data_IF_208348848955
#
_entry.id   IF_208348848955
#
_cell.length_a   1.000
_cell.length_b   1.000
_cell.length_c   1.000
_cell.angle_alpha   90.00
_cell.angle_beta   90.00
_cell.angle_gamma   90.00
#
_symmetry.space_group_name_H-M   'P 1'
#
loop_
_entity.id
_entity.type
_entity.pdbx_description
1 polymer ?
#
# COMPACT_ATOMS: atom_id res chain seq x y z
N UNK A 1 -53.74 41.69 6.98
CA UNK A 1 -52.73 41.74 6.66
C UNK A 1 -51.15 42.00 7.52
N UNK A 2 -51.23 42.85 8.15
CA UNK A 2 -50.16 43.44 9.43
C UNK A 2 -49.61 41.78 10.30
N UNK A 3 -50.67 41.31 10.89
CA UNK A 3 -50.81 40.39 12.03
C UNK A 3 -50.00 38.98 11.18
N UNK A 4 -50.34 38.74 9.73
CA UNK A 4 -49.66 37.47 9.41
C UNK A 4 -48.65 37.72 9.07
N UNK A 5 -48.21 39.29 8.50
CA UNK A 5 -47.01 39.24 8.13
C UNK A 5 -45.50 38.95 9.47
N UNK A 6 -46.23 39.58 10.13
CA UNK A 6 -45.51 39.44 11.71
C UNK A 6 -45.55 38.11 12.24
N UNK A 7 -45.88 37.27 11.98
CA UNK A 7 -46.07 35.66 12.46
C UNK A 7 -45.73 35.25 11.46
N UNK A 8 -44.83 35.52 9.77
CA UNK A 8 -44.20 35.11 8.90
C UNK A 8 -43.38 35.44 9.10
N UNK A 9 -42.64 36.46 9.45
CA UNK A 9 -41.32 36.78 9.51
C UNK A 9 -40.45 35.69 11.15
N UNK A 10 -41.86 35.72 11.87
CA UNK A 10 -41.08 34.67 13.31
C UNK A 10 -40.91 33.35 13.57
N UNK A 11 -41.56 33.14 12.29
CA UNK A 11 -41.63 31.41 12.19
C UNK A 11 -40.44 31.50 11.13
N UNK A 12 -39.91 32.28 9.90
CA UNK A 12 -38.55 32.37 9.03
C UNK A 12 -37.36 32.28 9.52
N UNK A 13 -37.56 33.42 10.73
CA UNK A 13 -36.16 33.37 11.78
C UNK A 13 -36.21 32.13 13.01
N UNK A 14 -37.11 31.79 13.34
CA UNK A 14 -37.06 30.63 14.44
C UNK A 14 -36.12 29.44 13.54
N UNK A 15 -36.87 28.71 12.01
CA UNK A 15 -36.01 28.24 11.83
C UNK A 15 -34.56 28.61 11.22
N UNK A 16 -34.34 29.95 10.49
CA UNK A 16 -32.60 30.20 10.64
C UNK A 16 -32.01 29.88 11.63
N UNK A 17 -32.98 29.95 13.16
CA UNK A 17 -32.11 30.19 13.82
C UNK A 17 -31.86 28.69 14.50
N UNK A 18 -32.74 27.59 14.26
CA UNK A 18 -32.53 26.22 14.19
C UNK A 18 -32.04 25.43 14.21
N UNK A 19 -31.56 26.13 12.60
CA UNK A 19 -30.75 25.76 11.45
C UNK A 19 -29.20 26.17 11.51
N UNK A 20 -29.10 27.35 12.68
CA UNK A 20 -27.88 27.80 13.02
C UNK A 20 -27.19 27.14 13.92
N UNK A 21 -27.93 26.64 14.93
CA UNK A 21 -27.89 26.33 15.94
C UNK A 21 -27.47 25.24 16.12
N UNK A 22 -27.82 23.75 15.22
CA UNK A 22 -28.09 22.83 14.73
C UNK A 22 -26.21 22.92 13.67
N UNK A 23 -25.90 23.36 13.07
CA UNK A 23 -24.99 23.74 12.00
C UNK A 23 -23.54 23.97 13.45
N UNK A 24 -23.92 25.08 14.17
CA UNK A 24 -22.89 25.24 15.14
C UNK A 24 -22.39 23.55 16.40
N UNK A 25 -23.57 23.22 16.57
CA UNK A 25 -23.43 22.17 17.05
C UNK A 25 -22.46 20.94 16.83
N UNK A 26 -23.16 20.75 15.32
CA UNK A 26 -22.29 19.79 14.58
C UNK A 26 -20.70 20.20 13.88
N UNK A 27 -20.47 21.56 13.50
CA UNK A 27 -19.19 22.00 13.65
C UNK A 27 -18.18 21.92 15.07
N UNK A 28 -18.88 22.14 16.31
CA UNK A 28 -18.09 21.54 17.28
C UNK A 28 -18.09 19.79 17.45
N UNK A 29 -19.12 19.59 17.82
CA UNK A 29 -18.93 18.08 17.49
C UNK A 29 -17.74 17.60 16.68
N UNK A 30 -17.59 17.74 15.18
CA UNK A 30 -16.95 17.12 14.74
C UNK A 30 -14.98 17.68 15.04
N UNK A 31 -14.94 19.10 14.76
CA UNK A 31 -14.10 20.08 15.60
C UNK A 31 -13.53 19.67 16.71
N UNK A 32 -14.01 18.62 17.72
CA UNK A 32 -13.28 17.84 18.85
C UNK A 32 -13.02 16.26 18.01
N UNK A 33 -13.01 16.11 17.15
CA UNK A 33 -12.40 14.51 17.10
C UNK A 33 -10.82 14.71 17.05
N UNK A 34 -9.90 13.95 18.18
CA UNK A 34 -8.54 13.58 18.78
C UNK A 34 -8.00 12.51 16.99
N UNK A 35 -6.55 12.69 16.99
CA UNK A 35 -6.38 11.81 16.05
C UNK A 35 -5.56 10.66 17.21
N UNK A 36 -6.13 9.17 17.04
CA UNK A 36 -5.52 8.41 17.82
C UNK A 36 -4.29 7.24 17.45
N UNK A 37 -3.68 7.63 16.32
CA UNK A 37 -2.36 6.94 16.02
C UNK A 37 -2.56 6.18 14.71
N UNK A 38 -2.04 5.04 14.15
CA UNK A 38 -2.16 4.22 13.36
C UNK A 38 -2.51 2.85 13.71
N UNK A 39 -2.98 2.05 13.50
CA UNK A 39 -3.76 0.72 13.96
C UNK A 39 -3.34 -0.36 11.87
N UNK A 40 -3.17 -1.43 12.65
CA UNK A 40 -2.72 -2.33 11.66
C UNK A 40 -4.44 -3.33 11.53
N UNK A 41 -4.75 -3.16 10.28
CA UNK A 41 -6.33 -4.51 9.97
C UNK A 41 -5.57 -5.18 9.34
N UNK A 42 -6.67 -6.56 9.85
CA UNK A 42 -6.30 -7.82 9.04
C UNK A 42 -5.61 -8.83 9.95
N UNK A 43 -5.43 -9.76 9.47
CA UNK A 43 -4.27 -10.49 9.46
C UNK A 43 -3.06 -10.58 8.73
N UNK A 44 -2.06 -10.70 9.96
CA UNK A 44 -0.77 -10.62 9.70
C UNK A 44 0.30 -11.77 9.50
N UNK A 45 0.38 -12.27 8.36
CA UNK A 45 0.77 -13.79 8.37
C UNK A 45 2.39 -13.20 7.46
N UNK A 46 3.40 -12.81 8.44
CA UNK A 46 4.57 -12.38 7.95
C UNK A 46 5.35 -14.12 7.22
N UNK A 47 5.53 -14.11 6.24
CA UNK A 47 6.69 -14.77 5.36
C UNK A 47 8.04 -14.06 4.72
N UNK A 48 8.85 -15.57 4.33
CA UNK A 48 10.63 -14.67 3.12
C UNK A 48 9.82 -15.78 2.58
N UNK A 49 10.06 -15.37 1.16
CA UNK A 49 10.18 -15.98 -0.30
C UNK A 49 11.30 -15.91 -0.53
N UNK A 50 11.69 -16.67 -1.58
CA UNK A 50 12.97 -16.69 -2.74
C UNK A 50 12.06 -17.02 -3.99
N UNK A 51 12.61 -16.18 -4.85
CA UNK A 51 11.32 -16.28 -6.04
C UNK A 51 13.08 -15.98 -7.16
N UNK A 52 13.57 -17.28 -7.72
CA UNK A 52 14.63 -16.93 -8.64
C UNK A 52 14.47 -17.03 -10.32
N UNK A 53 15.18 -16.35 -10.84
CA UNK A 53 14.69 -16.02 -12.36
C UNK A 53 16.05 -16.57 -13.18
N UNK A 54 16.00 -17.78 -13.75
CA UNK A 54 17.66 -17.56 -14.47
C UNK A 54 17.07 -17.43 -16.05
N UNK A 55 18.18 -16.71 -16.71
CA UNK A 55 17.95 -15.76 -17.73
C UNK A 55 19.20 -16.70 -18.91
N UNK A 56 18.82 -16.09 -20.03
CA UNK A 56 19.95 -16.53 -20.93
C UNK A 56 20.06 -15.23 -22.20
N UNK A 57 21.19 -14.48 -22.24
CA UNK A 57 21.76 -13.44 -22.67
C UNK A 57 21.90 -13.31 -24.33
N UNK A 58 21.84 -12.52 -25.04
CA UNK A 58 22.75 -12.71 -26.34
C UNK A 58 23.91 -11.88 -26.13
N UNK A 59 25.11 -12.12 -26.98
CA UNK A 59 26.45 -11.28 -26.81
C UNK A 59 25.70 -9.91 -26.63
N UNK A 60 26.45 -8.91 -25.93
CA UNK A 60 26.31 -7.71 -25.77
C UNK A 60 24.90 -7.23 -24.79
N UNK A 61 24.06 -8.26 -24.48
CA UNK A 61 22.89 -7.56 -23.65
C UNK A 61 23.02 -8.04 -21.99
N UNK A 62 22.07 -6.89 -21.65
CA UNK A 62 21.67 -6.70 -20.31
C UNK A 62 20.89 -7.19 -19.73
N UNK A 63 20.12 -8.00 -18.46
CA UNK A 63 19.47 -8.21 -18.05
C UNK A 63 18.91 -6.66 -17.25
N UNK A 64 17.30 -5.98 -17.58
CA UNK A 64 17.05 -4.90 -16.62
C UNK A 64 16.46 -5.78 -15.50
N UNK A 65 16.33 -5.14 -14.19
CA UNK A 65 15.86 -5.46 -13.23
C UNK A 65 14.35 -3.92 -12.88
N UNK A 66 13.28 -4.87 -13.04
CA UNK A 66 12.23 -3.94 -13.58
C UNK A 66 11.69 -3.36 -12.03
N UNK A 67 11.34 -2.21 -11.76
CA UNK A 67 10.64 -1.49 -10.49
C UNK A 67 9.55 -1.25 -10.36
N UNK A 68 8.75 -1.53 -9.65
CA UNK A 68 7.61 -0.58 -9.55
C UNK A 68 7.54 0.17 -7.91
N UNK A 69 6.44 0.95 -8.08
CA UNK A 69 6.14 1.48 -6.57
C UNK A 69 6.58 0.77 -5.72
N UNK A 70 6.14 -0.53 -5.56
CA UNK A 70 6.76 -1.61 -4.67
C UNK A 70 7.69 -2.12 -4.64
N UNK A 71 8.69 -1.91 -5.44
CA UNK A 71 9.94 -2.55 -5.33
C UNK A 71 10.47 -1.38 -4.67
N UNK A 72 10.15 -0.08 -4.92
CA UNK A 72 11.44 0.83 -4.65
C UNK A 72 10.70 1.13 -3.39
N UNK A 73 9.89 1.44 -2.75
CA UNK A 73 9.35 1.47 -1.22
C UNK A 73 9.90 0.39 -0.33
N UNK A 74 10.09 -0.50 -0.62
CA UNK A 74 10.39 -1.95 0.13
C UNK A 74 11.65 -2.37 0.20
N UNK A 75 12.68 -2.09 -1.07
CA UNK A 75 14.17 -2.38 -1.65
C UNK A 75 14.92 -1.56 -0.79
N UNK A 76 14.83 -0.93 0.01
CA UNK A 76 15.78 0.03 0.67
C UNK A 76 15.85 1.43 -0.39
N UNK A 77 16.29 2.85 0.53
CA UNK A 77 17.39 3.14 -0.43
C UNK A 77 18.82 3.65 -0.56
N UNK A 78 19.07 3.72 -1.24
CA UNK A 78 19.24 3.74 -3.11
C UNK A 78 18.71 1.88 -3.15
N UNK A 79 18.24 1.17 -3.80
CA UNK A 79 17.56 0.11 -3.91
C UNK A 79 19.45 -0.85 -4.16
N UNK A 80 19.72 -1.63 -4.14
CA UNK A 80 21.14 -2.34 -4.38
C UNK A 80 21.19 -3.51 -4.48
N UNK A 81 21.59 -3.93 -5.78
CA UNK A 81 21.77 -5.68 -6.12
C UNK A 81 22.66 -6.03 -5.38
N UNK A 82 22.84 -6.90 -4.81
CA UNK A 82 23.71 -7.74 -3.33
C UNK A 82 24.15 -8.86 -4.23
N UNK A 83 25.66 -8.90 -4.06
CA UNK A 83 26.34 -9.74 -4.41
C UNK A 83 26.38 -11.27 -3.44
N UNK A 84 25.91 -12.39 -4.19
CA UNK A 84 25.46 -13.71 -3.24
C UNK A 84 26.73 -14.46 -4.09
N UNK A 85 27.64 -15.46 -3.71
CA UNK A 85 28.02 -16.84 -4.28
C UNK A 85 26.88 -17.82 -4.01
N UNK A 86 26.13 -18.29 -3.38
CA UNK A 86 25.56 -19.15 -2.93
C UNK A 86 24.10 -19.05 -4.33
N UNK A 87 23.88 -17.95 -4.85
CA UNK A 87 23.06 -17.72 -6.16
C UNK A 87 23.72 -18.40 -7.61
N UNK A 88 22.66 -19.31 -8.14
CA UNK A 88 23.93 -19.69 -9.58
C UNK A 88 24.12 -18.81 -10.50
N UNK A 89 24.72 -18.89 -10.95
CA UNK A 89 25.50 -17.96 -12.30
C UNK A 89 23.92 -18.18 -13.30
N UNK A 90 23.96 -16.78 -13.76
CA UNK A 90 22.86 -16.15 -14.93
C UNK A 90 21.56 -16.00 -13.71
N UNK A 91 21.54 -16.12 -12.66
CA UNK A 91 20.15 -15.97 -11.67
C UNK A 91 20.21 -14.64 -10.93
N UNK A 92 18.95 -14.14 -11.29
CA UNK A 92 18.54 -13.18 -10.20
C UNK A 92 17.52 -14.05 -9.00
N UNK A 93 17.83 -13.53 -8.17
CA UNK A 93 17.15 -14.16 -6.89
C UNK A 93 16.19 -12.79 -6.10
N UNK A 94 15.54 -13.02 -5.84
CA UNK A 94 14.70 -11.58 -5.50
C UNK A 94 13.99 -12.57 -3.97
N UNK A 95 14.57 -11.84 -2.93
CA UNK A 95 14.11 -12.24 -1.01
C UNK A 95 12.76 -11.40 -1.25
N UNK A 96 11.91 -11.70 -0.86
CA UNK A 96 10.58 -11.22 -0.49
C UNK A 96 10.35 -11.44 1.20
N UNK A 97 9.75 -10.32 1.99
CA UNK A 97 9.21 -10.78 3.25
C UNK A 97 8.05 -9.76 3.01
N UNK A 98 6.75 -10.57 3.05
CA UNK A 98 5.48 -10.33 2.35
C UNK A 98 4.47 -10.60 3.44
N UNK A 99 2.90 -10.54 3.71
CA UNK A 99 2.17 -10.71 3.89
C UNK A 99 1.62 -11.85 3.44
N UNK A 100 1.72 -12.67 3.37
CA UNK A 100 1.00 -14.06 2.81
C UNK A 100 -0.68 -14.22 2.44
N UNK A 101 -1.47 -13.73 3.94
CA UNK A 101 -3.08 -13.26 3.66
C UNK A 101 -3.40 -11.96 2.41
N UNK A 102 -2.20 -10.97 2.50
CA UNK A 102 -2.20 -9.99 2.15
C UNK A 102 -2.43 -9.85 0.40
N UNK A 103 -0.73 -10.69 -0.16
CA UNK A 103 -0.25 -10.56 -1.65
C UNK A 103 0.10 -11.74 -1.98
N UNK A 104 -0.32 -12.16 -3.38
CA UNK A 104 0.91 -13.47 -3.65
C UNK A 104 2.13 -12.76 -4.89
N UNK A 105 3.65 -12.61 -4.17
CA UNK A 105 4.69 -12.56 -5.36
C UNK A 105 4.33 -13.18 -6.36
N UNK A 106 5.08 -12.72 -7.35
CA UNK A 106 5.20 -13.36 -8.81
C UNK A 106 5.90 -12.34 -9.31
N UNK A 107 7.17 -12.93 -10.33
CA UNK A 107 7.67 -12.62 -11.23
C UNK A 107 7.30 -12.36 -12.85
N UNK A 108 7.52 -10.67 -13.43
CA UNK A 108 7.17 -10.38 -14.35
C UNK A 108 8.50 -10.13 -14.94
N UNK A 109 8.25 -11.72 -16.45
CA UNK A 109 9.56 -11.03 -16.87
C UNK A 109 9.38 -10.89 -18.91
N UNK A 110 10.14 -10.38 -19.34
CA UNK A 110 10.33 -10.09 -20.95
C UNK A 110 9.95 -11.36 -21.28
N UNK A 111 10.29 -11.79 -22.87
CA UNK A 111 10.41 -12.64 -23.69
C UNK A 111 12.17 -12.64 -23.41
N UNK A 112 12.79 -13.79 -23.22
CA UNK A 112 14.17 -14.13 -23.33
C UNK A 112 15.19 -13.37 -24.62
N UNK A 113 14.57 -13.22 -25.74
CA UNK A 113 14.79 -13.11 -26.88
C UNK A 113 14.64 -11.63 -26.84
N UNK A 114 14.20 -10.85 -26.09
CA UNK A 114 13.51 -9.59 -26.86
C UNK A 114 15.16 -8.87 -26.32
N UNK A 115 14.91 -7.64 -27.49
CA UNK A 115 16.06 -6.90 -27.44
C UNK A 115 16.25 -6.16 -26.07
N UNK A 116 15.49 -5.79 -25.07
CA UNK A 116 15.38 -4.96 -24.08
C UNK A 116 14.97 -6.28 -22.92
N UNK A 117 15.90 -7.39 -22.37
CA UNK A 117 15.44 -8.37 -21.46
C UNK A 117 15.03 -8.00 -20.00
N UNK A 118 14.23 -7.92 -19.62
CA UNK A 118 13.50 -7.28 -17.88
C UNK A 118 13.29 -8.53 -17.28
N UNK A 119 13.80 -8.78 -15.90
CA UNK A 119 13.10 -9.15 -14.96
C UNK A 119 12.48 -7.97 -13.55
N UNK A 120 10.85 -7.93 -13.53
CA UNK A 120 10.46 -7.43 -11.95
C UNK A 120 9.73 -8.10 -11.46
N UNK A 121 9.22 -7.96 -10.24
CA UNK A 121 8.12 -8.24 -9.33
C UNK A 121 7.25 -7.49 -9.09
N UNK A 122 5.54 -8.29 -9.46
CA UNK A 122 4.47 -7.51 -9.11
C UNK A 122 4.14 -8.71 -8.06
N UNK A 123 2.40 -8.35 -7.79
CA UNK A 123 2.14 -8.73 -6.37
C UNK A 123 0.63 -8.75 -6.85
N UNK A 124 0.34 -10.02 -6.62
CA UNK A 124 -1.73 -10.19 -6.69
C UNK A 124 -2.20 -9.85 -5.51
N UNK A 125 -2.84 -8.90 -5.33
CA UNK A 125 -4.13 -9.03 -4.52
C UNK A 125 -5.36 -10.39 -3.89
N UNK A 126 -4.68 -10.55 -2.36
CA UNK A 126 -5.56 -11.80 -2.10
C UNK A 126 -6.78 -11.68 -1.11
N UNK A 127 -6.19 -9.83 -0.39
CA UNK A 127 -7.29 -9.32 -0.12
C UNK A 127 -8.57 -9.06 -0.40
N UNK A 128 -9.79 -9.19 0.58
CA UNK A 128 -10.97 -9.06 0.42
C UNK A 128 -11.55 -7.70 0.91
N UNK A 129 -11.61 -6.37 0.27
CA UNK A 129 -11.97 -4.92 0.59
C UNK A 129 -13.62 -5.17 2.41
N UNK A 130 -14.33 -6.01 1.41
CA UNK A 130 -14.63 -6.13 2.47
C UNK A 130 -14.49 -6.94 4.21
N UNK A 131 -13.67 -7.61 3.80
CA UNK A 131 -13.03 -8.78 5.01
C UNK A 131 -12.57 -7.44 5.58
N UNK A 132 -11.70 -6.98 4.67
CA UNK A 132 -10.34 -6.15 5.84
C UNK A 132 -11.29 -5.04 6.31
N UNK A 133 -12.20 -4.31 6.00
CA UNK A 133 -13.57 -3.23 6.56
C UNK A 133 -14.10 -3.67 7.51
N UNK A 134 -14.69 -5.45 7.95
CA UNK A 134 -14.89 -5.86 8.80
C UNK A 134 -13.87 -6.00 9.96
N UNK A 135 -12.94 -6.22 9.57
CA UNK A 135 -11.69 -6.65 10.84
C UNK A 135 -11.47 -4.96 10.79
N UNK A 136 -11.47 -4.11 10.34
CA UNK A 136 -11.37 -2.52 11.16
C UNK A 136 -12.33 -2.06 12.01
N UNK A 137 -13.81 -2.68 11.27
CA UNK A 137 -14.73 -1.69 12.01
C UNK A 137 -15.06 -1.61 13.32
N UNK A 138 -15.10 -2.50 13.65
CA UNK A 138 -15.06 -2.33 15.93
C UNK A 138 -14.14 -1.16 15.93
N UNK A 139 -13.11 -1.35 15.84
CA UNK A 139 -11.97 -0.04 16.24
C UNK A 139 -12.51 1.19 15.63
N UNK A 140 -12.99 1.14 14.02
CA UNK A 140 -13.42 2.85 13.30
C UNK A 140 -14.61 2.99 14.30
N UNK A 141 -15.34 2.08 14.88
CA UNK A 141 -16.67 2.48 15.84
C UNK A 141 -16.30 2.85 17.30
N UNK A 142 -15.20 2.50 17.38
CA UNK A 142 -15.01 2.29 18.79
C UNK A 142 -14.28 4.32 19.28
N UNK A 143 -13.16 3.96 17.97
CA UNK A 143 -12.72 5.59 17.88
C UNK A 143 -14.05 6.75 17.56
N UNK A 144 -14.81 6.39 16.57
CA UNK A 144 -16.15 7.36 16.53
C UNK A 144 -16.79 8.19 17.78
N UNK A 145 -16.92 6.64 18.34
CA UNK A 145 -17.67 6.67 19.83
C UNK A 145 -17.02 7.83 20.96
N UNK A 146 -15.72 7.61 20.75
CA UNK A 146 -14.84 8.79 21.58
C UNK A 146 -14.51 9.69 21.08
N UNK A 147 -14.83 10.28 19.61
CA UNK A 147 -14.84 11.31 19.03
C UNK A 147 -13.14 10.92 18.59
N UNK A 148 -12.62 10.41 18.13
CA UNK A 148 -11.44 10.26 17.58
C UNK A 148 -11.25 9.43 16.10
N UNK A 149 -10.19 9.90 15.73
CA UNK A 149 -9.91 8.94 14.21
C UNK A 149 -8.44 8.68 13.83
N UNK A 150 -8.41 7.58 13.61
CA UNK A 150 -7.10 6.39 13.31
C UNK A 150 -6.77 6.25 11.84
N UNK A 151 -5.50 6.39 11.75
CA UNK A 151 -5.37 5.72 10.30
C UNK A 151 -4.86 4.00 10.92
N UNK A 152 -5.76 3.47 9.56
CA UNK A 152 -5.76 2.40 9.57
C UNK A 152 -4.82 1.68 8.45
N UNK A 153 -4.11 0.82 8.87
CA UNK A 153 -3.26 -0.12 7.77
C UNK A 153 -3.11 -0.64 7.37
N UNK A 154 -2.80 -1.78 6.12
CA UNK A 154 -2.73 -2.91 5.91
C UNK A 154 -1.13 -3.07 6.03
N UNK A 155 -0.26 -3.85 6.27
CA UNK A 155 0.98 -4.44 6.06
C UNK A 155 0.47 -5.97 5.06
N UNK A 156 1.37 -5.62 3.85
CA UNK A 156 1.49 -6.23 2.50
C UNK A 156 2.52 -6.77 2.15
N UNK A 157 3.63 -5.78 2.02
CA UNK A 157 4.93 -6.14 1.62
C UNK A 157 6.08 -5.71 2.76
N UNK A 158 6.70 -5.84 3.60
CA UNK A 158 7.64 -5.83 4.45
C UNK A 158 9.13 -5.29 3.91
N UNK A 159 9.87 -6.02 3.04
CA UNK A 159 10.83 -6.31 2.48
C UNK A 159 11.32 -6.37 1.24
N UNK A 160 11.88 -5.94 0.02
CA UNK A 160 12.49 -6.90 -1.03
C UNK A 160 14.10 -6.65 -1.17
N UNK A 161 15.02 -7.62 -1.60
CA UNK A 161 15.93 -8.17 -1.64
C UNK A 161 16.64 -8.57 -2.78
N UNK A 162 17.62 -8.42 -3.79
CA UNK A 162 18.06 -8.74 -4.73
C UNK A 162 19.56 -9.36 -4.94
N UNK A 163 19.54 -10.80 -5.09
CA UNK A 163 20.58 -11.24 -4.80
C UNK A 163 21.15 -11.47 -5.99
N UNK A 164 22.38 -11.20 -6.85
CA UNK A 164 23.13 -12.12 -7.83
C UNK A 164 24.35 -12.89 -7.44
N UNK A 165 24.78 -13.70 -8.62
CA UNK A 165 25.87 -14.17 -8.82
C UNK A 165 26.87 -13.45 -8.92
N UNK A 166 28.49 -12.98 -7.99
CA UNK A 166 29.42 -11.96 -8.54
C UNK A 166 29.59 -12.12 -10.21
N UNK A 167 29.58 -13.59 -10.75
CA UNK A 167 29.94 -13.71 -11.52
C UNK A 167 29.56 -13.57 -13.17
N UNK A 168 27.96 -13.38 -12.78
CA UNK A 168 27.31 -12.25 -13.69
C UNK A 168 26.79 -10.74 -13.39
N UNK A 169 26.95 -10.64 -12.47
CA UNK A 169 26.70 -9.21 -11.73
C UNK A 169 26.67 -8.04 -12.76
N UNK A 170 27.46 -8.15 -13.51
CA UNK A 170 27.79 -7.18 -14.83
C UNK A 170 26.94 -7.19 -15.59
N UNK A 171 26.08 -8.08 -16.04
CA UNK A 171 25.20 -8.80 -16.76
C UNK A 171 23.65 -7.64 -16.29
N UNK A 172 23.79 -7.64 -14.81
CA UNK A 172 22.39 -6.86 -14.31
C UNK A 172 22.28 -5.75 -14.00
N UNK A 173 21.14 -4.76 -14.49
CA UNK A 173 21.54 -3.68 -14.32
C UNK A 173 20.17 -3.41 -13.59
N UNK A 174 20.23 -2.00 -12.95
CA UNK A 174 19.05 -1.92 -12.17
C UNK A 174 18.28 -0.13 -13.20
N UNK A 175 16.91 -0.17 -13.34
CA UNK A 175 16.32 1.13 -14.04
C UNK A 175 16.35 1.93 -13.07
#
# INVERSE_FOLDING_TARGET
MRNIHKALIAVFCSGIFITGIGTGIALSEFSSFAYSGKTTIGDVKMVTENLDYSFQLQEDQKLRIYGNYFFYSHSGNPTKIIPDETVPENTVRFQITYNEQAVSPYLRDSEQESEDPFVGIEFAYLQNDMELFLAGKEQLLDDIKNRRIGSYETVSVDRIRIFVNPASADLVIMD
#
